data_IF_599485245258
#
_entry.id   IF_599485245258
#
_cell.length_a   1.000
_cell.length_b   1.000
_cell.length_c   1.000
_cell.angle_alpha   90.00
_cell.angle_beta   90.00
_cell.angle_gamma   90.00
#
_symmetry.space_group_name_H-M   'P 1'
#
loop_
_entity.id
_entity.type
_entity.pdbx_description
1 polymer ?
#
# COMPACT_ATOMS: atom_id res chain seq x y z
N UNK A 1 -32.52 -11.79 -32.19
CA UNK A 1 -31.65 -11.71 -30.96
C UNK A 1 -30.56 -12.34 -31.60
N UNK A 2 -30.14 -13.04 -32.54
CA UNK A 2 -28.23 -13.47 -32.81
C UNK A 2 -27.73 -12.19 -33.44
N UNK A 3 -28.44 -11.14 -34.01
CA UNK A 3 -27.82 -9.99 -35.05
C UNK A 3 -27.36 -8.88 -34.02
N UNK A 4 -28.74 -8.95 -32.99
CA UNK A 4 -28.10 -8.20 -31.81
C UNK A 4 -27.12 -7.97 -30.89
N UNK A 5 -27.23 -9.56 -30.63
CA UNK A 5 -25.77 -9.91 -29.60
C UNK A 5 -24.13 -9.44 -30.60
N UNK A 6 -24.05 -10.11 -31.88
CA UNK A 6 -23.41 -10.08 -32.75
C UNK A 6 -23.11 -8.27 -32.67
N UNK A 7 -23.66 -7.66 -33.05
CA UNK A 7 -23.56 -6.26 -33.34
C UNK A 7 -22.45 -5.54 -31.59
N UNK A 8 -23.48 -6.04 -30.91
CA UNK A 8 -23.08 -5.54 -29.42
C UNK A 8 -21.50 -6.47 -28.92
N UNK A 9 -21.46 -7.35 -29.49
CA UNK A 9 -20.07 -8.23 -29.36
C UNK A 9 -19.21 -7.60 -30.67
N UNK A 10 -19.24 -6.93 -31.33
CA UNK A 10 -18.35 -6.04 -32.26
C UNK A 10 -17.80 -7.39 -33.34
N UNK A 11 -18.13 -8.03 -33.74
CA UNK A 11 -18.57 -9.33 -34.52
C UNK A 11 -18.12 -9.02 -36.07
N UNK A 12 -16.67 -9.11 -36.46
CA UNK A 12 -16.95 -8.35 -37.64
C UNK A 12 -17.94 -9.02 -39.19
N UNK A 13 -18.65 -10.08 -38.79
CA UNK A 13 -19.64 -10.84 -39.85
C UNK A 13 -20.98 -9.63 -40.07
N UNK A 14 -21.18 -8.53 -39.29
CA UNK A 14 -21.90 -7.95 -39.59
C UNK A 14 -22.03 -6.87 -40.73
N UNK A 15 -22.51 -6.84 -41.53
CA UNK A 15 -22.80 -5.50 -42.08
C UNK A 15 -22.74 -4.15 -41.70
N UNK A 16 -22.10 -2.99 -41.89
CA UNK A 16 -22.27 -1.93 -41.52
C UNK A 16 -23.34 -1.19 -41.19
N UNK A 17 -24.37 -1.04 -42.22
CA UNK A 17 -25.82 -0.48 -42.15
C UNK A 17 -26.52 -1.52 -41.19
N UNK A 18 -26.43 -2.73 -41.17
CA UNK A 18 -27.35 -3.42 -39.78
C UNK A 18 -26.48 -3.19 -38.71
N UNK A 19 -25.30 -2.77 -38.20
CA UNK A 19 -24.72 -2.21 -37.12
C UNK A 19 -25.08 -0.64 -36.53
N UNK A 20 -25.34 -0.04 -37.54
CA UNK A 20 -25.73 1.16 -37.44
C UNK A 20 -26.88 1.62 -36.58
N UNK A 21 -28.04 0.59 -37.69
CA UNK A 21 -29.20 0.72 -37.36
C UNK A 21 -29.23 0.15 -35.87
N UNK A 22 -28.92 -1.27 -35.64
CA UNK A 22 -28.83 -1.61 -34.48
C UNK A 22 -28.54 -1.09 -33.51
N UNK A 23 -27.37 -0.23 -33.33
CA UNK A 23 -26.58 0.75 -32.84
C UNK A 23 -28.28 1.84 -32.18
N UNK A 24 -28.57 2.78 -33.21
CA UNK A 24 -29.58 3.37 -33.39
C UNK A 24 -30.72 3.46 -32.14
N UNK A 25 -31.41 2.30 -32.86
CA UNK A 25 -32.65 1.72 -32.21
C UNK A 25 -32.13 0.97 -30.65
N UNK A 26 -30.65 0.60 -30.20
CA UNK A 26 -30.08 0.74 -28.62
C UNK A 26 -30.41 2.47 -28.32
N UNK A 27 -29.87 3.16 -28.36
CA UNK A 27 -29.79 4.55 -28.23
C UNK A 27 -31.14 4.84 -27.94
N UNK A 28 -32.07 4.62 -29.06
CA UNK A 28 -33.27 5.19 -28.47
C UNK A 28 -33.94 4.54 -27.49
N UNK A 29 -34.18 2.99 -27.47
CA UNK A 29 -35.01 2.32 -26.40
C UNK A 29 -33.98 2.81 -25.24
N UNK A 30 -32.83 3.17 -24.83
CA UNK A 30 -31.95 3.33 -23.99
C UNK A 30 -31.40 1.82 -22.94
N UNK A 31 -31.21 0.96 -24.19
CA UNK A 31 -31.32 -0.23 -24.13
C UNK A 31 -29.47 -0.51 -23.58
N UNK A 32 -29.56 -1.06 -21.81
CA UNK A 32 -28.57 -1.25 -21.78
C UNK A 32 -28.21 -2.84 -21.82
N UNK A 33 -27.35 -3.22 -22.57
CA UNK A 33 -26.84 -5.19 -22.47
C UNK A 33 -26.29 -5.07 -21.21
N UNK A 34 -26.73 -6.27 -20.53
CA UNK A 34 -26.67 -7.01 -19.65
C UNK A 34 -25.56 -7.16 -19.27
N UNK A 35 -25.02 -6.74 -18.46
CA UNK A 35 -22.94 -7.54 -18.31
C UNK A 35 -23.58 -9.14 -17.79
N UNK A 36 -24.15 -9.24 -17.08
CA UNK A 36 -24.56 -10.91 -16.67
C UNK A 36 -24.66 -11.85 -17.93
N UNK A 37 -25.39 -10.92 -19.07
CA UNK A 37 -25.60 -11.89 -20.12
C UNK A 37 -24.25 -12.05 -20.93
N UNK A 38 -23.60 -11.09 -20.64
CA UNK A 38 -22.44 -10.39 -21.69
C UNK A 38 -21.30 -11.89 -21.01
N UNK A 39 -21.37 -11.73 -19.39
CA UNK A 39 -20.19 -12.84 -18.80
C UNK A 39 -20.62 -14.19 -18.92
N UNK A 40 -21.53 -14.43 -18.99
CA UNK A 40 -22.17 -16.08 -19.76
C UNK A 40 -21.89 -16.34 -20.68
N UNK A 41 -21.88 -15.40 -21.89
CA UNK A 41 -21.41 -15.81 -23.29
C UNK A 41 -19.38 -16.02 -23.74
N UNK A 42 -18.88 -14.96 -22.84
CA UNK A 42 -17.42 -14.71 -22.70
C UNK A 42 -16.86 -15.33 -21.90
N UNK A 43 -17.65 -16.40 -20.44
CA UNK A 43 -17.08 -16.83 -19.83
C UNK A 43 -15.91 -16.20 -18.64
N UNK A 44 -16.24 -14.70 -18.68
CA UNK A 44 -15.65 -13.86 -17.97
C UNK A 44 -16.46 -12.70 -17.68
N UNK A 45 -16.29 -12.14 -16.32
CA UNK A 45 -17.20 -11.42 -15.33
C UNK A 45 -16.98 -9.73 -15.60
N UNK A 46 -15.33 -9.66 -15.99
CA UNK A 46 -14.72 -8.35 -15.57
C UNK A 46 -15.01 -7.95 -14.27
N UNK A 47 -14.83 -8.20 -14.06
CA UNK A 47 -15.07 -8.41 -12.04
C UNK A 47 -14.08 -8.54 -11.36
N UNK A 48 -13.28 -7.83 -10.87
CA UNK A 48 -12.38 -8.28 -9.70
C UNK A 48 -12.94 -8.32 -8.13
N UNK A 49 -12.21 -8.72 -7.16
CA UNK A 49 -12.44 -8.80 -5.86
C UNK A 49 -11.72 -8.10 -5.04
N UNK A 50 -11.95 -7.50 -4.24
CA UNK A 50 -10.69 -6.67 -3.60
C UNK A 50 -11.04 -6.95 -1.87
N UNK A 51 -10.42 -7.57 -1.07
CA UNK A 51 -10.28 -7.74 0.26
C UNK A 51 -9.36 -6.50 1.02
N UNK A 52 -9.67 -5.60 1.68
CA UNK A 52 -9.07 -4.40 2.26
C UNK A 52 -9.37 -4.51 4.09
N UNK A 53 -8.88 -3.52 4.36
CA UNK A 53 -8.70 -3.30 6.36
C UNK A 53 -8.23 -2.42 6.16
N UNK A 54 -9.46 -1.30 7.17
CA UNK A 54 -9.16 -0.42 7.72
C UNK A 54 -8.66 0.70 6.92
N UNK A 55 -9.66 1.20 6.10
CA UNK A 55 -9.72 2.36 5.36
C UNK A 55 -10.12 3.87 5.48
N UNK A 56 -10.18 3.75 6.64
CA UNK A 56 -9.82 5.01 8.03
C UNK A 56 -8.19 5.51 7.72
N UNK A 57 -7.08 4.29 7.31
CA UNK A 57 -6.11 4.83 7.54
C UNK A 57 -5.67 5.35 5.93
N UNK A 58 -4.42 6.34 5.87
CA UNK A 58 -4.19 6.51 4.71
C UNK A 58 -4.24 5.79 3.89
N UNK A 59 -2.55 4.71 3.90
CA UNK A 59 -2.10 3.61 3.42
C UNK A 59 -3.47 2.41 2.61
N UNK A 60 -4.25 2.40 3.21
CA UNK A 60 -5.42 1.37 2.93
C UNK A 60 -5.95 2.44 1.74
N UNK A 61 -6.36 3.23 2.11
CA UNK A 61 -7.28 4.30 1.35
C UNK A 61 -6.80 4.86 -0.19
N UNK A 62 -5.50 4.92 -0.28
CA UNK A 62 -4.41 5.45 -1.44
C UNK A 62 -4.18 4.02 -2.47
N UNK A 63 -4.20 3.19 -1.85
CA UNK A 63 -4.02 1.78 -2.51
C UNK A 63 -5.33 2.20 -2.82
N UNK A 64 -6.54 1.58 -2.41
CA UNK A 64 -7.60 1.65 -3.07
C UNK A 64 -8.23 2.32 -4.10
N UNK A 65 -7.64 3.69 -4.06
CA UNK A 65 -7.85 4.45 -5.23
C UNK A 65 -7.35 3.77 -6.34
N UNK A 66 -6.11 4.00 -6.33
CA UNK A 66 -4.80 3.48 -7.17
C UNK A 66 -5.87 2.05 -7.85
N UNK A 67 -5.96 1.22 -6.99
CA UNK A 67 -6.79 0.24 -7.33
C UNK A 67 -8.38 0.29 -8.45
N UNK A 68 -8.42 1.20 -8.18
CA UNK A 68 -10.47 1.70 -8.56
C UNK A 68 -9.86 2.26 -9.75
N UNK A 69 -9.57 3.31 -10.00
CA UNK A 69 -8.54 3.47 -11.23
C UNK A 69 -8.30 3.07 -12.13
N UNK A 70 -6.95 2.15 -11.68
CA UNK A 70 -6.56 1.11 -12.60
C UNK A 70 -7.46 0.05 -13.13
N UNK A 71 -8.60 -0.80 -12.53
CA UNK A 71 -9.43 -1.58 -12.79
C UNK A 71 -10.58 -0.91 -13.44
N UNK A 72 -10.88 0.48 -13.39
CA UNK A 72 -11.84 1.81 -14.46
C UNK A 72 -11.17 1.72 -15.44
N UNK A 73 -10.01 1.86 -15.63
CA UNK A 73 -9.43 1.95 -16.57
C UNK A 73 -8.70 0.86 -17.80
N UNK A 74 -9.24 -0.44 -17.30
CA UNK A 74 -9.08 -1.55 -18.13
C UNK A 74 -10.65 -2.05 -17.96
N UNK A 75 -11.47 -1.73 -17.76
CA UNK A 75 -13.16 -2.30 -18.03
C UNK A 75 -13.42 -3.21 -16.58
N UNK A 76 -12.58 -2.93 -15.65
CA UNK A 76 -13.46 -4.51 -14.12
C UNK A 76 -14.44 -3.44 -13.68
N UNK A 77 -15.11 -4.30 -13.08
CA UNK A 77 -15.99 -3.59 -12.07
C UNK A 77 -15.32 -4.93 -10.75
N UNK A 78 -15.25 -3.56 -9.42
CA UNK A 78 -15.25 -4.10 -8.13
C UNK A 78 -15.87 -4.76 -7.63
N UNK A 79 -15.69 -5.69 -6.83
CA UNK A 79 -16.06 -5.70 -5.78
C UNK A 79 -15.71 -6.03 -4.70
N UNK A 80 -15.55 -4.98 -3.52
CA UNK A 80 -15.41 -4.80 -2.18
C UNK A 80 -15.31 -5.21 -0.85
N UNK A 81 -14.89 -6.22 -0.25
CA UNK A 81 -14.82 -6.74 0.97
C UNK A 81 -14.15 -5.93 2.18
N UNK A 82 -14.51 -5.16 2.86
CA UNK A 82 -13.46 -4.56 4.21
C UNK A 82 -13.79 -5.64 5.62
N UNK A 83 -12.63 -6.01 5.52
CA UNK A 83 -12.70 -6.82 7.18
C UNK A 83 -12.70 -6.41 8.57
N UNK A 84 -13.44 -6.77 8.85
CA UNK A 84 -14.12 -5.63 9.96
C UNK A 84 -12.89 -5.40 11.32
N UNK A 85 -11.97 -6.18 10.66
CA UNK A 85 -10.73 -6.21 12.01
C UNK A 85 -9.33 -7.04 11.54
N UNK A 86 -7.89 -6.28 10.99
CA UNK A 86 -7.04 -6.61 10.54
C UNK A 86 -6.61 -8.16 11.31
N UNK A 87 -7.05 -8.25 12.20
CA UNK A 87 -6.82 -9.75 12.65
C UNK A 87 -7.77 -10.97 12.92
N UNK A 88 -8.95 -10.49 12.17
CA UNK A 88 -10.10 -11.75 11.49
C UNK A 88 -9.19 -12.63 10.87
N UNK A 89 -9.82 -13.71 11.53
CA UNK A 89 -9.72 -15.37 10.96
C UNK A 89 -10.31 -16.15 10.36
N UNK A 90 -11.89 -15.56 9.99
CA UNK A 90 -12.78 -15.54 9.01
C UNK A 90 -12.68 -15.34 7.64
N UNK A 91 -11.50 -15.83 6.84
CA UNK A 91 -11.16 -15.25 5.92
C UNK A 91 -12.03 -16.11 4.46
N UNK A 92 -12.11 -17.74 4.55
CA UNK A 92 -13.10 -18.82 4.27
C UNK A 92 -14.27 -18.50 3.33
N UNK A 93 -14.79 -17.91 4.11
CA UNK A 93 -16.31 -17.23 4.07
C UNK A 93 -16.10 -15.99 3.14
N UNK A 94 -15.46 -15.11 3.19
CA UNK A 94 -14.88 -13.66 2.84
C UNK A 94 -15.03 -14.43 1.30
N UNK A 95 -13.67 -14.85 0.72
CA UNK A 95 -13.45 -15.41 -0.14
C UNK A 95 -14.97 -16.33 -1.07
N UNK A 96 -15.46 -17.57 -0.39
CA UNK A 96 -16.44 -17.94 -0.73
C UNK A 96 -17.36 -17.30 -1.48
N UNK A 97 -17.75 -16.15 -0.67
CA UNK A 97 -18.76 -14.79 -1.06
C UNK A 97 -18.07 -14.15 -2.27
N UNK A 98 -16.74 -14.16 -2.84
CA UNK A 98 -16.65 -13.33 -3.92
C UNK A 98 -16.33 -14.31 -4.82
N UNK A 99 -15.52 -15.64 -4.81
CA UNK A 99 -16.31 -17.30 -5.71
C UNK A 99 -17.58 -17.23 -5.99
N UNK A 100 -18.43 -16.68 -5.30
CA UNK A 100 -19.96 -16.96 -5.43
C UNK A 100 -20.63 -16.18 -6.65
N UNK A 101 -19.31 -15.01 -6.63
CA UNK A 101 -19.60 -14.17 -7.63
C UNK A 101 -19.11 -13.88 -9.02
N UNK A 102 -18.30 -15.12 -9.16
CA UNK A 102 -17.60 -15.27 -10.16
C UNK A 102 -16.26 -14.00 -11.09
N UNK A 103 -16.04 -13.85 -9.80
CA UNK A 103 -14.92 -12.78 -9.81
C UNK A 103 -13.56 -13.38 -10.80
N UNK A 104 -13.09 -12.55 -11.57
CA UNK A 104 -11.67 -13.01 -12.72
C UNK A 104 -10.74 -12.97 -11.91
N UNK A 105 -10.65 -12.17 -10.62
CA UNK A 105 -9.30 -12.46 -9.83
C UNK A 105 -9.35 -11.98 -8.88
N UNK A 106 -8.75 -11.80 -7.77
CA UNK A 106 -8.80 -11.14 -5.87
C UNK A 106 -7.44 -10.34 -6.18
N UNK A 107 -7.39 -9.61 -5.07
CA UNK A 107 -6.44 -8.64 -4.73
C UNK A 107 -6.63 -8.49 -2.99
N UNK A 108 -5.87 -8.78 -2.63
CA UNK A 108 -5.82 -8.84 -0.94
C UNK A 108 -5.00 -7.66 -0.42
N UNK A 109 -5.63 -6.67 -0.12
CA UNK A 109 -4.62 -6.00 0.47
C UNK A 109 -4.89 -5.26 1.90
N UNK A 110 -4.61 -6.31 2.80
CA UNK A 110 -4.67 -6.57 3.84
C UNK A 110 -3.36 -6.97 4.49
N UNK A 111 -2.84 -5.86 5.15
CA UNK A 111 -1.67 -5.95 6.18
C UNK A 111 -1.56 -7.25 6.68
N UNK A 112 -0.21 -7.82 6.92
CA UNK A 112 -0.29 -9.43 7.22
C UNK A 112 0.24 -8.87 8.70
N UNK A 113 -0.60 -9.54 9.38
CA UNK A 113 -0.67 -9.47 10.79
C UNK A 113 -1.52 -10.52 11.25
N UNK A 114 -1.41 -10.81 13.26
CA UNK A 114 -2.22 -12.33 13.77
C UNK A 114 -2.49 -13.12 12.96
N UNK A 115 -3.57 -13.64 13.03
CA UNK A 115 -4.66 -14.76 12.38
C UNK A 115 -4.57 -14.63 10.52
N UNK A 116 -4.31 -13.60 9.97
CA UNK A 116 -4.02 -12.82 8.59
C UNK A 116 -2.90 -13.66 8.22
N UNK A 117 -1.52 -13.70 9.35
CA UNK A 117 -0.50 -14.32 8.75
C UNK A 117 -0.20 -15.53 8.89
N UNK A 118 -0.96 -16.50 9.99
CA UNK A 118 -1.59 -18.00 9.80
C UNK A 118 -2.16 -18.31 8.87
N UNK A 119 -3.00 -17.84 8.08
CA UNK A 119 -3.72 -18.84 7.16
C UNK A 119 -2.45 -18.75 5.89
N UNK A 120 -1.78 -17.65 5.38
CA UNK A 120 -0.89 -17.93 4.57
C UNK A 120 0.09 -18.55 4.79
N UNK A 121 1.04 -19.14 6.03
CA UNK A 121 1.89 -19.96 6.31
C UNK A 121 1.27 -21.58 6.25
N UNK A 122 0.41 -21.77 6.33
CA UNK A 122 -0.54 -22.94 5.13
C UNK A 122 -0.41 -22.96 4.08
N UNK A 123 -0.76 -24.18 3.32
CA UNK A 123 -1.02 -24.28 1.97
C UNK A 123 -2.46 -22.99 1.48
N UNK A 124 -1.86 -22.03 0.60
CA UNK A 124 -2.95 -20.85 0.20
C UNK A 124 -4.10 -21.72 -0.37
N UNK A 125 -5.19 -21.41 -0.17
CA UNK A 125 -6.62 -22.16 -0.51
C UNK A 125 -6.27 -22.24 -2.35
N UNK A 126 -6.47 -23.77 -2.94
CA UNK A 126 -7.14 -23.73 -4.60
C UNK A 126 -8.00 -22.86 -4.64
N UNK A 127 -7.54 -21.99 -5.11
CA UNK A 127 -8.82 -20.57 -5.79
C UNK A 127 -9.11 -21.03 -7.33
N UNK A 128 -10.26 -20.53 -7.50
CA UNK A 128 -10.54 -20.88 -9.33
C UNK A 128 -10.21 -19.82 -10.16
N UNK A 129 -9.73 -18.71 -9.29
CA UNK A 129 -9.51 -17.53 -9.48
C UNK A 129 -7.90 -17.08 -8.93
N UNK A 130 -6.97 -16.34 -9.60
CA UNK A 130 -5.86 -15.69 -9.59
C UNK A 130 -6.05 -14.97 -8.52
N UNK A 131 -5.02 -15.02 -7.48
CA UNK A 131 -4.68 -14.30 -6.09
C UNK A 131 -3.62 -13.14 -5.94
N UNK A 132 -3.68 -12.13 -5.95
CA UNK A 132 -2.39 -11.15 -5.78
C UNK A 132 -2.37 -10.72 -4.59
N UNK A 133 -1.14 -10.99 -3.60
CA UNK A 133 -1.21 -10.20 -2.56
C UNK A 133 -0.55 -8.69 -2.50
N UNK A 134 -1.06 -7.75 -1.55
CA UNK A 134 -0.35 -6.87 -1.49
C UNK A 134 0.28 -6.25 0.33
N UNK A 135 1.43 -5.84 0.66
CA UNK A 135 1.59 -4.88 1.58
C UNK A 135 2.20 -6.65 2.16
N UNK A 136 2.86 -7.22 1.94
CA UNK A 136 3.42 -9.01 2.72
C UNK A 136 4.64 -9.31 2.33
N UNK A 137 5.42 -9.79 3.06
CA UNK A 137 6.65 -10.34 2.56
C UNK A 137 6.66 -11.34 1.17
N UNK A 138 7.49 -11.09 0.29
CA UNK A 138 7.76 -12.21 -0.94
C UNK A 138 7.11 -13.74 -0.57
N UNK A 139 6.76 -14.63 -0.73
CA UNK A 139 6.63 -16.15 -0.25
C UNK A 139 6.67 -16.78 -1.91
N UNK A 140 7.43 -17.95 -1.91
CA UNK A 140 7.31 -18.80 -3.02
C UNK A 140 5.76 -18.99 -3.35
N UNK A 141 5.68 -19.11 -4.67
CA UNK A 141 4.01 -19.68 -5.31
C UNK A 141 3.40 -18.37 -5.47
N UNK A 142 3.68 -17.19 -4.37
CA UNK A 142 2.68 -16.04 -3.92
C UNK A 142 2.74 -14.96 -5.20
N UNK A 143 2.20 -14.45 -5.52
CA UNK A 143 2.18 -13.11 -6.33
C UNK A 143 1.68 -12.12 -5.74
N UNK A 144 2.83 -11.17 -5.42
CA UNK A 144 3.01 -9.69 -4.59
C UNK A 144 3.42 -8.69 -4.74
N UNK A 145 2.70 -7.71 -4.58
CA UNK A 145 3.24 -6.36 -4.96
C UNK A 145 3.35 -5.78 -4.13
N UNK A 146 4.35 -4.92 -3.37
CA UNK A 146 5.10 -3.88 -2.10
C UNK A 146 5.62 -3.11 -2.64
N UNK A 147 5.77 -2.38 -1.19
CA UNK A 147 7.13 -0.91 -1.51
C UNK A 147 7.95 -1.87 -0.88
N UNK A 148 9.13 -1.28 -0.81
CA UNK A 148 10.42 -1.88 -0.21
C UNK A 148 10.93 -0.74 1.10
N UNK A 149 9.85 -1.36 2.15
CA UNK A 149 9.86 -0.53 3.17
C UNK A 149 11.15 -0.82 3.93
N UNK A 150 12.23 -1.38 3.59
CA UNK A 150 13.66 -1.70 4.65
C UNK A 150 13.99 -0.83 3.80
N UNK A 151 13.89 -0.76 1.95
CA UNK A 151 15.09 0.63 1.69
C UNK A 151 14.44 1.99 1.70
N UNK A 152 13.23 2.00 2.50
CA UNK A 152 12.66 3.16 2.84
C UNK A 152 13.38 3.85 4.00
N UNK A 153 13.02 3.34 5.31
CA UNK A 153 13.80 2.95 6.62
C UNK A 153 15.32 3.26 6.54
N UNK A 154 16.19 2.43 5.65
CA UNK A 154 17.44 2.89 5.32
C UNK A 154 17.68 4.19 4.77
N UNK A 155 16.75 4.82 3.58
CA UNK A 155 16.99 5.96 2.83
C UNK A 155 16.50 7.09 3.74
N UNK A 156 15.38 6.97 5.02
CA UNK A 156 15.57 7.79 6.30
C UNK A 156 16.48 7.96 6.97
N UNK A 157 17.65 7.06 7.69
CA UNK A 157 18.28 6.67 8.27
C UNK A 157 19.66 7.39 7.54
N UNK A 158 20.44 6.93 6.47
CA UNK A 158 21.12 7.50 5.44
C UNK A 158 21.35 8.75 5.75
N UNK A 159 19.86 9.55 5.29
CA UNK A 159 19.49 10.72 5.09
C UNK A 159 20.44 11.54 6.32
N UNK A 160 20.02 11.20 7.44
CA UNK A 160 20.21 12.04 8.71
C UNK A 160 21.72 11.76 9.02
N UNK A 161 21.91 10.09 8.88
CA UNK A 161 23.75 10.43 8.83
C UNK A 161 24.61 10.91 8.27
N UNK A 162 24.05 11.68 6.99
CA UNK A 162 24.78 12.64 6.06
C UNK A 162 24.30 13.63 6.35
N UNK A 163 23.59 13.96 7.33
CA UNK A 163 23.42 15.20 7.34
C UNK A 163 24.38 15.83 8.77
N UNK A 164 24.93 14.86 9.11
CA UNK A 164 25.63 14.83 10.09
C UNK A 164 25.30 14.56 11.78
N UNK A 165 24.07 13.54 11.50
CA UNK A 165 23.44 13.44 13.00
C UNK A 165 23.49 12.35 13.58
N UNK A 166 24.11 11.69 14.87
CA UNK A 166 24.86 10.71 15.30
C UNK A 166 23.73 9.98 16.20
N UNK A 167 22.89 10.81 16.65
CA UNK A 167 22.07 9.82 17.66
C UNK A 167 20.55 9.75 17.62
N UNK A 168 20.80 8.59 16.35
CA UNK A 168 19.23 8.61 15.67
C UNK A 168 18.42 7.89 16.41
N UNK A 169 17.06 8.22 16.70
CA UNK A 169 16.37 7.80 17.13
C UNK A 169 15.05 7.04 16.39
N UNK A 170 14.40 6.02 16.83
CA UNK A 170 13.35 5.84 16.03
C UNK A 170 11.88 5.54 16.72
N UNK A 171 10.59 5.85 16.32
CA UNK A 171 9.19 5.59 16.39
C UNK A 171 8.63 4.58 15.30
N UNK A 172 8.86 3.31 15.85
CA UNK A 172 7.71 2.69 15.04
C UNK A 172 6.73 2.32 14.85
N UNK A 173 6.01 1.94 13.94
CA UNK A 173 4.43 1.10 13.86
C UNK A 173 4.43 -0.06 14.64
N UNK A 174 2.96 -0.44 14.66
CA UNK A 174 3.08 -1.85 16.02
C UNK A 174 4.19 -2.64 14.90
N UNK A 175 4.71 -3.59 15.51
CA UNK A 175 5.64 -4.59 15.09
C UNK A 175 4.87 -5.82 14.82
N UNK A 176 3.93 -5.69 15.07
CA UNK A 176 3.27 -6.77 14.61
C UNK A 176 2.82 -6.81 13.25
N UNK A 177 2.93 -5.30 12.59
CA UNK A 177 2.91 -5.34 10.90
C UNK A 177 4.50 -5.27 10.42
N UNK A 178 4.57 -6.36 9.34
CA UNK A 178 5.10 -6.51 8.34
C UNK A 178 6.14 -5.59 7.83
N UNK A 179 5.31 -3.96 7.64
CA UNK A 179 6.16 -2.56 7.15
C UNK A 179 6.65 -2.35 8.40
N UNK A 180 6.21 -1.91 9.41
CA UNK A 180 6.81 -1.44 10.79
C UNK A 180 8.17 -2.30 10.77
N UNK A 181 8.10 -3.14 10.85
CA UNK A 181 9.39 -4.28 11.39
C UNK A 181 10.57 -4.21 10.17
N UNK A 182 9.97 -3.80 8.62
CA UNK A 182 10.92 -3.58 7.76
C UNK A 182 11.67 -2.40 7.71
N UNK A 183 10.87 -1.26 8.01
CA UNK A 183 10.95 -0.29 8.35
C UNK A 183 12.19 0.02 9.31
N UNK A 184 11.90 -0.55 10.52
CA UNK A 184 12.74 -0.69 11.66
C UNK A 184 14.40 -1.57 11.12
N UNK A 185 14.10 -2.48 10.38
CA UNK A 185 15.11 -3.11 10.15
C UNK A 185 16.10 -2.17 9.45
N UNK A 186 15.41 -1.89 8.51
CA UNK A 186 16.23 -0.46 7.93
C UNK A 186 16.95 0.41 8.55
N UNK A 187 16.49 1.13 9.31
CA UNK A 187 17.11 2.18 10.60
C UNK A 187 17.83 1.12 11.27
N UNK A 188 17.76 -0.08 11.62
CA UNK A 188 18.35 -0.54 12.60
C UNK A 188 20.10 -0.91 11.99
N UNK A 189 20.13 -1.49 10.65
CA UNK A 189 21.09 -2.09 10.14
C UNK A 189 21.71 -1.22 9.55
N UNK A 190 21.62 0.33 8.89
CA UNK A 190 21.87 1.57 8.51
C UNK A 190 22.66 1.82 9.47
N UNK A 191 22.50 1.93 10.54
CA UNK A 191 23.16 2.69 11.99
C UNK A 191 24.26 1.66 12.44
N UNK A 192 24.27 0.40 11.90
CA UNK A 192 25.31 -0.61 12.24
C UNK A 192 26.38 -0.65 11.17
N UNK A 193 25.92 -0.20 10.32
CA UNK A 193 26.55 -0.23 9.28
C UNK A 193 27.89 1.17 9.10
N UNK A 194 27.01 2.11 9.73
CA UNK A 194 27.44 3.13 10.37
C UNK A 194 28.57 3.34 11.51
N UNK A 195 28.45 2.26 12.57
CA UNK A 195 29.23 1.98 13.60
C UNK A 195 28.38 2.98 14.43
N UNK A 196 27.19 2.71 14.53
CA UNK A 196 26.46 3.29 15.65
C UNK A 196 25.42 2.31 16.28
N UNK A 197 25.40 2.52 17.76
CA UNK A 197 24.83 1.63 18.54
C UNK A 197 23.39 1.60 18.60
N UNK A 198 22.89 0.84 18.57
CA UNK A 198 21.17 0.14 18.73
C UNK A 198 20.84 -0.88 19.53
N UNK A 199 20.23 0.33 20.49
CA UNK A 199 19.62 -0.54 22.01
C UNK A 199 18.53 -0.18 21.94
N UNK A 200 17.54 -0.97 22.86
CA UNK A 200 16.13 -0.54 23.03
C UNK A 200 15.55 0.56 23.17
N UNK A 201 16.18 1.26 24.28
CA UNK A 201 16.35 2.54 25.15
C UNK A 201 15.83 4.13 23.59
N UNK A 202 16.65 3.40 22.29
CA UNK A 202 16.74 4.39 21.32
C UNK A 202 15.46 4.11 20.53
N UNK A 203 14.22 3.33 20.77
CA UNK A 203 13.04 3.46 19.79
C UNK A 203 12.09 3.54 21.04
N UNK A 204 10.17 3.39 20.62
CA UNK A 204 9.69 3.25 20.98
C UNK A 204 8.83 2.81 19.90
N UNK A 205 7.18 1.96 20.06
CA UNK A 205 6.26 1.97 19.57
C UNK A 205 5.45 2.75 19.02
N UNK A 206 4.68 3.15 18.44
CA UNK A 206 3.64 3.69 17.80
C UNK A 206 2.45 2.75 17.90
N UNK A 207 1.38 3.49 16.78
CA UNK A 207 -0.11 2.83 16.64
C UNK A 207 -0.59 3.64 15.06
N UNK A 208 0.68 4.28 14.53
CA UNK A 208 -0.10 5.22 12.98
C UNK A 208 -0.64 6.27 13.37
N UNK A 209 -1.37 6.51 14.63
CA UNK A 209 -2.06 7.95 14.75
C UNK A 209 -0.58 9.02 15.18
N UNK A 210 -1.59 10.28 15.12
CA UNK A 210 -0.37 11.61 15.42
C UNK A 210 -0.49 11.54 17.36
N UNK A 211 -1.79 10.72 17.47
CA UNK A 211 -1.89 10.87 19.06
C UNK A 211 -0.78 9.53 19.87
N UNK A 212 -0.67 8.56 19.13
CA UNK A 212 0.50 7.84 19.18
C UNK A 212 2.15 8.14 19.06
N UNK A 213 1.96 8.95 18.34
CA UNK A 213 3.90 9.88 17.86
C UNK A 213 3.77 10.46 19.14
N UNK A 214 2.91 11.14 19.43
CA UNK A 214 3.09 12.05 20.70
C UNK A 214 3.11 11.17 22.03
N UNK A 215 2.48 10.26 22.53
CA UNK A 215 3.02 9.91 23.38
C UNK A 215 4.40 8.90 23.47
N UNK A 216 4.62 8.27 21.94
CA UNK A 216 5.87 7.67 22.03
C UNK A 216 7.02 8.59 21.82
N UNK A 217 7.24 9.57 21.73
CA UNK A 217 8.13 10.59 21.94
C UNK A 217 8.82 11.02 23.19
N UNK A 218 7.55 11.42 24.48
CA UNK A 218 8.13 11.34 25.65
C UNK A 218 8.51 10.91 26.24
N UNK A 219 8.44 9.89 26.60
CA UNK A 219 9.22 8.52 27.10
C UNK A 219 10.63 8.73 26.42
N UNK A 220 10.76 8.69 24.97
CA UNK A 220 11.75 8.41 24.20
C UNK A 220 12.91 9.30 24.46
N UNK A 221 12.12 10.63 24.62
CA UNK A 221 13.18 11.97 24.84
C UNK A 221 14.25 11.68 26.69
N UNK A 222 12.88 11.22 27.12
CA UNK A 222 13.42 10.95 28.91
C UNK A 222 14.42 10.42 28.43
N UNK A 223 14.51 8.82 28.03
CA UNK A 223 15.35 7.70 28.15
C UNK A 223 16.86 7.67 26.90
N UNK A 224 16.63 8.41 26.45
CA UNK A 224 17.81 8.73 24.93
C UNK A 224 18.30 10.54 24.77
N UNK A 225 18.64 11.38 26.32
CA UNK A 225 18.61 12.54 26.20
C UNK A 225 19.65 13.28 24.62
N UNK A 226 20.91 12.53 24.76
CA UNK A 226 21.63 12.62 23.52
C UNK A 226 21.04 12.35 22.15
N UNK A 227 19.58 12.08 21.77
CA UNK A 227 19.20 11.85 20.92
C UNK A 227 19.28 13.67 20.27
N UNK A 228 19.32 13.51 18.64
CA UNK A 228 19.78 14.74 18.13
C UNK A 228 18.76 14.83 16.90
N UNK A 229 18.19 13.58 15.96
CA UNK A 229 17.92 12.89 15.39
C UNK A 229 16.50 12.20 15.63
N UNK A 230 15.36 12.00 14.64
CA UNK A 230 14.48 11.11 14.84
C UNK A 230 13.68 10.04 13.44
N UNK A 231 13.75 9.16 13.13
CA UNK A 231 12.85 8.76 12.08
C UNK A 231 11.59 8.12 12.80
N UNK A 232 10.87 8.91 11.84
CA UNK A 232 9.18 8.05 12.56
C UNK A 232 8.67 7.13 11.48
N UNK A 233 8.16 6.46 12.11
CA UNK A 233 7.17 5.33 11.02
C UNK A 233 6.54 5.73 9.96
N UNK A 234 5.95 6.55 9.91
CA UNK A 234 5.09 7.36 9.12
C UNK A 234 5.27 8.73 9.60
N UNK A 235 4.37 9.94 8.92
CA UNK A 235 3.73 11.56 8.97
C UNK A 235 2.94 11.49 9.48
N UNK A 236 1.89 11.10 10.07
CA UNK A 236 1.14 11.44 10.59
C UNK A 236 1.66 11.26 12.56
N UNK A 237 2.05 9.68 12.87
CA UNK A 237 3.36 9.96 13.81
C UNK A 237 4.06 11.34 14.08
N UNK A 238 4.64 11.39 13.07
CA UNK A 238 5.57 12.20 12.89
C UNK A 238 5.20 14.33 13.33
N UNK A 239 3.32 14.39 12.84
CA UNK A 239 2.88 15.68 13.23
C UNK A 239 2.83 15.46 15.20
N UNK A 240 2.57 14.49 15.48
CA UNK A 240 2.19 14.40 16.74
C UNK A 240 4.07 14.48 17.18
N UNK A 241 5.14 13.91 16.84
CA UNK A 241 6.30 14.41 17.45
C UNK A 241 6.98 15.92 17.45
N UNK A 242 6.65 16.55 16.09
CA UNK A 242 6.45 17.82 15.62
C UNK A 242 5.87 18.94 16.65
N UNK A 243 4.43 18.05 17.45
CA UNK A 243 3.62 19.34 18.42
C UNK A 243 4.11 19.07 19.63
N UNK A 244 4.92 18.17 19.81
CA UNK A 244 5.18 17.76 21.88
C UNK A 244 6.94 18.87 21.27
N UNK A 245 7.60 18.52 20.17
CA UNK A 245 8.87 19.61 20.34
C UNK A 245 8.56 20.84 20.72
N UNK A 246 7.58 21.44 19.49
CA UNK A 246 7.13 23.00 19.89
C UNK A 246 6.48 23.19 20.74
N UNK A 247 6.04 22.23 22.16
CA UNK A 247 5.30 22.22 23.06
C UNK A 247 6.69 22.60 24.66
N UNK A 248 7.83 21.25 24.10
CA UNK A 248 8.83 21.57 24.70
C UNK A 248 9.86 23.07 24.49
N UNK A 249 9.22 23.66 23.29
CA UNK A 249 10.98 24.63 22.82
C UNK A 249 11.97 24.02 22.38
N UNK A 250 11.49 23.42 21.80
CA UNK A 250 12.66 22.08 20.96
C UNK A 250 12.65 22.75 19.35
N UNK A 251 14.23 23.16 18.93
CA UNK A 251 13.91 23.27 17.65
C UNK A 251 13.85 22.23 16.66
N UNK A 252 13.15 22.66 15.58
CA UNK A 252 13.49 21.63 14.63
C UNK A 252 13.90 22.22 12.99
N UNK A 253 15.17 21.75 12.11
CA UNK A 253 16.04 20.29 13.08
C UNK A 253 16.96 20.61 13.87
N UNK A 254 17.23 22.03 14.72
CA UNK A 254 18.62 22.23 15.44
C UNK A 254 18.53 21.52 16.41
N UNK A 255 17.64 21.39 17.50
CA UNK A 255 18.33 20.43 18.21
C UNK A 255 17.52 19.34 18.48
N UNK A 256 16.50 18.75 17.28
CA UNK A 256 15.86 17.30 17.08
C UNK A 256 15.54 17.27 15.51
N UNK A 257 16.13 16.90 14.43
CA UNK A 257 15.67 16.80 12.99
C UNK A 257 14.41 15.34 13.06
N UNK A 258 14.02 15.94 12.35
CA UNK A 258 12.32 14.82 12.21
C UNK A 258 12.43 14.02 10.76
N UNK A 259 12.37 12.97 10.62
CA UNK A 259 12.17 12.10 9.02
C UNK A 259 10.81 11.01 9.17
N UNK A 260 10.06 11.70 8.30
CA UNK A 260 8.96 10.84 8.60
C UNK A 260 8.59 9.52 6.97
N UNK A 261 7.38 8.94 7.16
CA UNK A 261 7.50 8.40 5.99
C UNK A 261 5.53 8.14 5.19
N UNK A 262 5.76 7.81 4.26
CA UNK A 262 4.67 7.78 3.51
C UNK A 262 4.38 9.16 2.67
N UNK A 263 5.06 10.26 2.69
CA UNK A 263 5.11 11.27 2.47
C UNK A 263 3.55 11.95 1.70
N UNK A 264 2.90 11.98 2.74
CA UNK A 264 1.62 12.53 2.95
C UNK A 264 1.47 14.44 2.28
N UNK A 265 0.74 14.46 1.20
CA UNK A 265 0.50 15.81 1.30
C UNK A 265 0.31 17.01 2.11
N UNK A 266 -0.05 16.71 3.12
CA UNK A 266 0.04 17.55 4.60
C UNK A 266 1.43 17.95 4.99
N UNK A 267 2.21 16.99 4.87
CA UNK A 267 3.49 16.77 5.41
C UNK A 267 4.20 17.82 4.66
N UNK A 268 3.80 18.41 3.87
CA UNK A 268 4.47 19.52 3.22
C UNK A 268 4.02 21.14 4.11
N UNK A 269 3.30 20.90 4.56
CA UNK A 269 2.19 22.09 5.45
C UNK A 269 2.43 22.38 6.80
N UNK A 270 3.45 20.80 7.39
CA UNK A 270 3.50 20.60 8.93
C UNK A 270 4.43 22.13 9.19
N UNK A 271 4.80 22.13 10.53
CA UNK A 271 5.97 23.61 10.66
C UNK A 271 7.04 22.80 11.57
N UNK A 272 8.21 22.83 11.38
CA UNK A 272 8.47 23.03 10.25
C UNK A 272 8.55 21.32 8.66
N UNK A 273 7.74 21.92 7.51
CA UNK A 273 7.74 21.07 6.31
C UNK A 273 8.84 19.93 6.61
N UNK A 274 8.00 18.54 6.48
CA UNK A 274 8.24 17.42 7.13
C UNK A 274 9.22 16.94 5.86
N UNK A 275 10.26 16.77 6.48
CA UNK A 275 11.16 15.53 5.22
C UNK A 275 10.61 13.97 5.58
N UNK A 276 10.36 12.97 4.39
CA UNK A 276 9.71 12.13 4.52
C UNK A 276 10.10 11.03 3.36
N UNK A 277 10.19 9.79 3.54
CA UNK A 277 10.22 8.86 2.62
C UNK A 277 8.80 8.82 1.82
N UNK A 278 8.70 9.04 0.86
CA UNK A 278 7.37 8.83 0.09
C UNK A 278 7.65 7.27 -0.95
N UNK A 279 6.04 6.95 -0.72
CA UNK A 279 6.13 5.99 -1.39
C UNK A 279 4.56 6.10 -2.04
N UNK A 280 4.56 5.79 -3.28
CA UNK A 280 3.03 5.71 -4.33
C UNK A 280 2.55 4.60 -4.02
N UNK A 281 1.26 4.93 -3.37
CA UNK A 281 0.81 3.68 -2.55
C UNK A 281 -0.74 3.74 -3.88
N UNK A 282 -0.72 4.83 -4.93
CA UNK A 282 -1.58 4.78 -5.74
C UNK A 282 -0.69 3.76 -7.07
N UNK A 283 0.71 3.90 -7.51
CA UNK A 283 1.17 2.82 -8.08
C UNK A 283 0.90 1.61 -7.67
N UNK A 284 1.35 1.30 -6.60
CA UNK A 284 1.03 0.01 -6.01
C UNK A 284 -0.19 -0.66 -6.33
N UNK A 285 -2.12 0.11 -6.23
CA UNK A 285 -2.64 -0.30 -6.22
C UNK A 285 -2.86 -0.54 -7.90
N UNK A 286 -2.64 0.43 -8.72
CA UNK A 286 -2.38 0.14 -9.88
C UNK A 286 -1.23 -1.02 -10.74
N UNK A 287 -0.39 -1.26 -9.86
CA UNK A 287 0.50 -2.13 -10.59
C UNK A 287 -0.15 -3.09 -9.95
N UNK A 288 -0.68 -3.59 -8.84
CA UNK A 288 -1.54 -4.92 -8.50
C UNK A 288 -2.83 -5.40 -9.56
N UNK A 289 -3.47 -4.50 -9.34
CA UNK A 289 -4.53 -4.90 -10.86
C UNK A 289 -3.77 -5.29 -12.09
N UNK A 290 -2.56 -4.53 -12.79
CA UNK A 290 -2.10 -4.77 -14.10
C UNK A 290 -1.37 -6.46 -14.11
N UNK A 291 -0.74 -6.80 -12.78
CA UNK A 291 -0.36 -8.43 -12.62
C UNK A 291 -1.28 -9.28 -12.52
N UNK A 292 -2.64 -8.62 -11.64
CA UNK A 292 -3.32 -9.45 -11.40
C UNK A 292 -4.30 -10.05 -12.34
N UNK A 293 -4.26 -8.48 -13.65
CA UNK A 293 -5.16 -9.15 -14.91
C UNK A 293 -4.29 -9.86 -15.82
N UNK A 294 -2.98 -9.91 -16.02
CA UNK A 294 -2.00 -10.76 -16.72
C UNK A 294 -2.53 -12.39 -16.14
N UNK A 295 -2.59 -12.22 -15.03
CA UNK A 295 -2.30 -13.52 -14.60
C UNK A 295 -4.29 -14.03 -14.78
N UNK A 296 -4.95 -13.14 -15.04
CA UNK A 296 -6.27 -13.50 -15.74
C UNK A 296 -6.52 -14.28 -16.78
N UNK A 297 -5.58 -13.33 -17.62
CA UNK A 297 -5.83 -13.49 -18.68
C UNK A 297 -4.30 -14.69 -19.20
N UNK A 298 -3.99 -14.81 -19.01
CA UNK A 298 -2.97 -16.05 -18.75
C UNK A 298 -3.93 -17.57 -18.47
N UNK A 299 -4.88 -17.58 -17.51
CA UNK A 299 -5.46 -18.81 -16.97
C UNK A 299 -6.41 -18.72 -18.23
N UNK A 300 -7.04 -18.15 -18.75
CA UNK A 300 -7.74 -18.63 -19.84
C UNK A 300 -7.48 -18.74 -21.46
N UNK A 301 -5.92 -18.77 -21.24
CA UNK A 301 -5.09 -19.38 -22.65
C UNK A 301 -4.57 -20.54 -22.81
N UNK A 302 -5.44 -21.49 -21.87
CA UNK A 302 -5.76 -22.81 -21.40
C UNK A 302 -3.98 -23.89 -21.90
N UNK A 303 -2.50 -23.14 -21.73
CA UNK A 303 -1.28 -22.97 -21.85
C UNK A 303 -0.18 -22.64 -21.20
N UNK A 304 -0.60 -21.99 -19.63
CA UNK A 304 0.61 -21.60 -18.44
C UNK A 304 -0.97 -21.54 -17.89
N UNK A 305 0.12 -22.11 -16.43
CA UNK A 305 -0.49 -21.69 -15.01
C UNK A 305 0.50 -20.40 -15.27
N UNK A 306 0.01 -19.04 -14.90
CA UNK A 306 0.52 -17.78 -15.00
C UNK A 306 1.93 -18.27 -13.56
N UNK A 307 2.93 -18.03 -14.04
CA UNK A 307 4.58 -18.17 -12.71
C UNK A 307 4.02 -16.18 -12.04
N UNK A 308 3.79 -16.92 -10.81
CA UNK A 308 4.38 -16.23 -9.31
C UNK A 308 4.93 -15.13 -9.77
N UNK A 309 4.21 -13.68 -9.33
CA UNK A 309 5.24 -12.51 -9.85
C UNK A 309 5.77 -11.83 -8.49
N UNK A 310 6.83 -11.50 -7.69
CA UNK A 310 6.93 -10.51 -7.14
C UNK A 310 7.27 -9.07 -7.79
N UNK A 311 6.88 -7.55 -7.02
CA UNK A 311 7.51 -6.54 -7.83
C UNK A 311 7.14 -5.72 -6.06
N UNK A 312 8.24 -5.31 -6.61
CA UNK A 312 8.32 -4.36 -5.09
C UNK A 312 9.00 -2.71 -5.92
N UNK A 313 8.23 -2.19 -5.52
CA UNK A 313 8.11 -0.63 -5.84
C UNK A 313 8.86 0.48 -4.64
N UNK A 314 9.86 1.31 -5.46
CA UNK A 314 10.95 1.64 -4.25
C UNK A 314 10.77 2.88 -4.22
N UNK A 315 10.78 3.49 -2.66
CA UNK A 315 10.37 4.24 -2.14
C UNK A 315 11.56 5.53 -3.04
N UNK A 316 11.09 6.79 -2.42
CA UNK A 316 11.54 8.34 -2.69
C UNK A 316 12.16 8.46 -1.54
N UNK A 317 13.26 9.49 -0.95
CA UNK A 317 13.42 10.60 -0.30
C UNK A 317 12.88 11.92 -0.35
N UNK A 318 12.17 12.66 0.04
CA UNK A 318 11.50 14.05 0.11
C UNK A 318 12.59 14.80 0.91
N UNK A 319 13.21 15.72 0.55
CA UNK A 319 13.85 16.55 1.81
C UNK A 319 13.40 17.28 2.07
N UNK A 320 12.95 18.26 3.06
CA UNK A 320 12.08 19.45 3.28
C UNK A 320 13.05 19.99 4.73
N UNK A 321 12.43 20.89 5.26
CA UNK A 321 13.03 21.63 6.39
C UNK A 321 13.47 21.26 7.82
N UNK A 322 12.49 20.13 7.58
CA UNK A 322 12.69 19.16 9.11
C UNK A 322 13.61 18.58 9.64
N UNK A 323 14.94 18.15 8.37
CA UNK A 323 15.86 17.50 8.78
C UNK A 323 16.96 18.13 7.61
N UNK A 324 16.92 19.57 7.41
CA UNK A 324 18.00 20.23 6.42
C UNK A 324 19.06 20.50 7.57
N UNK A 325 19.81 20.72 6.81
CA UNK A 325 21.42 21.46 7.76
C UNK A 325 21.24 22.26 8.95
N UNK A 326 21.72 21.57 9.96
CA UNK A 326 21.97 22.24 11.22
C UNK A 326 22.14 23.88 11.15
N UNK A 327 22.69 24.21 9.80
CA UNK A 327 23.33 25.89 10.05
C UNK A 327 24.59 25.55 10.75
N UNK A 328 25.71 26.09 10.18
CA UNK A 328 26.84 25.86 11.24
C UNK A 328 26.69 25.86 12.50
N UNK A 329 26.85 25.97 13.68
CA UNK A 329 27.25 25.56 14.85
C UNK A 329 28.58 26.51 14.17
N UNK A 330 28.93 28.07 14.19
CA UNK A 330 30.36 28.61 14.03
C UNK A 330 30.82 28.50 15.23
N UNK A 331 32.05 27.53 15.11
CA UNK A 331 32.67 27.35 16.24
C UNK A 331 33.46 28.56 16.66
#
# INVERSE_FOLDING_TARGET
HQTVSRVINHRPDVADETRHRVWQIIDELNYQPSAIARSLIRQRSYTLGVVTAGLRYVGPSCTLSGITEQAEEMGYTLVLKELPRFDSDDIQPLLNSLMARRVDGILWAVPEIGANRAWLEGQPPELAAPLTFLTMAARPGLSSVSVDNYRGGCLATEHLLQMGYRHIGHISGPLDWWEARQRMAGWQDTLRQAGRPVADHHWKSGTWSAASGERAIRPLLDAYPEMDALFVANDQMALGVLQVACRRGLRVPQDLAVVGFDGIPEAAYYWPPLTTVYQDLCALGRTAVRELSQAVEAGHQQDARSTPVTVSLQPELVVRQSSADRGGRGD
#
